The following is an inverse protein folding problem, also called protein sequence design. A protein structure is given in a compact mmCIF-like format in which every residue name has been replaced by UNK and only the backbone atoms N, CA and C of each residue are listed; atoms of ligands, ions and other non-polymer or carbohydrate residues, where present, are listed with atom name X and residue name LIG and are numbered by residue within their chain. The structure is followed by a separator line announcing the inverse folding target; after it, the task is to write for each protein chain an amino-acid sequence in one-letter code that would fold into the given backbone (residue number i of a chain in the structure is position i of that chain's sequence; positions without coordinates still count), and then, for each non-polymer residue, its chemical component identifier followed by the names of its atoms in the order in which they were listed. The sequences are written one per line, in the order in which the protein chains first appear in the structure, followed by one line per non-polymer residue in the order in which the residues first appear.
data_IF_170621885207
#
_entry.id   IF_170621885207
#
_cell.length_a   1.000
_cell.length_b   1.000
_cell.length_c   1.000
_cell.angle_alpha   90.00
_cell.angle_beta   90.00
_cell.angle_gamma   90.00
#
_symmetry.space_group_name_H-M   'P 1'
#
loop_
_entity.id
_entity.type
_entity.pdbx_description
1 polymer ?
#
# COMPACT_ATOMS: atom_id res chain seq x y z
N UNK A 1 9.23 11.66 4.71
CA UNK A 1 9.33 11.97 3.31
C UNK A 1 10.36 11.14 2.35
N UNK A 2 10.00 10.48 1.49
CA UNK A 2 11.36 9.72 0.80
C UNK A 2 12.24 10.75 -0.03
N UNK A 3 13.09 10.68 -0.67
CA UNK A 3 14.15 11.46 -1.81
C UNK A 3 13.38 11.20 -2.84
N UNK A 4 13.42 12.16 -3.61
CA UNK A 4 13.24 12.11 -5.08
C UNK A 4 13.57 11.02 -6.05
N UNK A 5 12.81 10.14 -5.84
CA UNK A 5 13.31 8.89 -7.01
C UNK A 5 13.78 7.97 -6.36
N UNK A 6 13.62 7.66 -4.64
CA UNK A 6 13.64 6.90 -3.77
C UNK A 6 12.27 6.17 -3.88
N UNK A 7 12.52 4.80 -3.89
CA UNK A 7 10.89 3.99 -3.46
C UNK A 7 11.25 3.21 -2.43
N UNK A 8 10.16 2.63 -1.75
CA UNK A 8 10.28 1.43 -0.10
C UNK A 8 10.80 0.11 -1.45
N UNK A 9 11.73 -0.55 -0.96
CA UNK A 9 12.00 -1.86 -1.18
C UNK A 9 10.66 -2.90 -0.76
N UNK A 10 10.75 -3.78 -1.42
CA UNK A 10 9.42 -4.70 -0.97
C UNK A 10 7.69 -4.00 -0.81
N UNK A 11 6.59 -4.79 0.01
CA UNK A 11 5.84 -4.62 0.50
C UNK A 11 6.19 -3.99 2.18
N UNK A 12 5.83 -2.97 2.76
CA UNK A 12 6.02 -2.74 3.96
C UNK A 12 5.08 -3.55 4.85
N UNK A 13 5.79 -3.90 5.84
CA UNK A 13 5.05 -4.95 7.07
C UNK A 13 3.71 -4.76 7.52
N UNK A 14 3.58 -3.60 7.17
CA UNK A 14 2.19 -2.96 8.09
C UNK A 14 1.13 -2.99 7.07
N UNK A 15 1.35 -3.22 5.59
CA UNK A 15 0.49 -3.22 4.25
C UNK A 15 0.62 -5.14 4.44
N UNK A 16 1.80 -5.67 4.15
CA UNK A 16 2.04 -6.88 3.85
C UNK A 16 0.86 -7.85 5.16
N UNK A 17 0.71 -7.78 6.12
CA UNK A 17 -0.10 -8.23 7.39
C UNK A 17 -1.83 -8.01 7.09
N UNK A 18 -1.60 -6.91 6.49
CA UNK A 18 -3.24 -6.88 6.07
C UNK A 18 -3.61 -7.46 5.17
N UNK A 19 -2.44 -7.52 3.99
CA UNK A 19 -3.07 -8.30 2.10
C UNK A 19 -2.95 -9.58 3.13
N UNK A 20 -2.13 -10.24 3.79
CA UNK A 20 -2.45 -11.53 4.18
C UNK A 20 -3.70 -11.92 5.32
N UNK A 21 -4.41 -11.28 5.69
CA UNK A 21 -5.52 -11.25 6.32
C UNK A 21 -6.92 -10.90 5.54
N UNK A 22 -6.63 -10.48 4.03
CA UNK A 22 -7.91 -9.84 3.42
C UNK A 22 -7.81 -10.49 2.02
N UNK A 23 -7.87 -11.62 1.33
CA UNK A 23 -8.04 -12.05 0.50
C UNK A 23 -8.46 -11.34 -0.70
N UNK A 24 -9.69 -10.85 -0.89
CA UNK A 24 -10.30 -9.65 -1.88
C UNK A 24 -9.14 -8.79 -2.16
N UNK A 25 -8.53 -7.73 -0.80
CA UNK A 25 -7.24 -6.87 -1.03
C UNK A 25 -6.11 -7.59 -1.83
N UNK A 26 -5.73 -8.17 -1.68
CA UNK A 26 -4.29 -8.95 -1.85
C UNK A 26 -4.75 -9.65 -3.06
N UNK A 27 -5.75 -10.83 -3.69
CA UNK A 27 -5.56 -10.52 -5.22
C UNK A 27 -6.12 -9.84 -6.22
N UNK A 28 -6.70 -8.42 -6.09
CA UNK A 28 -6.36 -7.50 -6.52
C UNK A 28 -5.17 -6.79 -6.77
N UNK A 29 -4.55 -6.57 -5.24
CA UNK A 29 -3.63 -6.16 -5.57
C UNK A 29 -2.48 -7.06 -5.88
N UNK A 30 -2.38 -8.34 -6.19
CA UNK A 30 -1.58 -9.01 -6.63
C UNK A 30 -1.26 -8.50 -8.53
N UNK A 31 -2.82 -8.63 -8.61
CA UNK A 31 -2.75 -8.28 -10.65
C UNK A 31 -2.38 -7.12 -10.58
N UNK A 32 -1.97 -5.93 -10.01
CA UNK A 32 -1.37 -4.56 -9.93
C UNK A 32 0.27 -4.95 -11.04
N UNK A 33 0.35 -3.89 -11.53
CA UNK A 33 1.38 -3.59 -12.49
C UNK A 33 2.01 -3.51 -11.11
N UNK A 34 3.93 -3.70 -11.09
CA UNK A 34 4.71 -3.00 -10.42
C UNK A 34 4.60 -1.64 -9.89
N UNK A 35 4.39 -0.82 -10.64
CA UNK A 35 4.46 0.51 -10.82
C UNK A 35 2.83 1.06 -9.61
N UNK A 36 2.41 0.32 -9.67
CA UNK A 36 1.18 0.71 -9.05
C UNK A 36 1.17 0.03 -7.83
N UNK A 37 2.00 -1.49 -7.16
CA UNK A 37 2.21 -1.80 -5.96
C UNK A 37 3.31 -1.12 -5.21
N UNK A 38 4.33 -0.39 -6.09
CA UNK A 38 5.25 0.45 -6.06
C UNK A 38 4.66 1.93 -5.38
N UNK A 39 2.97 2.32 -5.70
CA UNK A 39 2.50 3.27 -5.29
C UNK A 39 2.45 3.22 -3.79
N UNK A 40 0.80 1.89 -3.67
CA UNK A 40 1.06 1.52 -2.17
C UNK A 40 1.85 1.53 -1.38
N UNK A 41 3.00 1.04 -1.94
CA UNK A 41 4.14 0.59 -0.79
C UNK A 41 5.05 1.87 -0.16
N UNK A 42 5.25 2.59 -1.53
CA UNK A 42 5.54 4.47 -0.96
C UNK A 42 4.76 4.85 -0.20
N UNK A 43 3.63 4.76 -0.70
CA UNK A 43 2.98 5.83 0.52
C UNK A 43 2.87 5.13 1.90
N UNK A 44 2.45 3.56 2.17
CA UNK A 44 2.48 3.47 3.37
C UNK A 44 3.91 3.55 4.46
N UNK A 45 5.23 2.86 3.34
CA UNK A 45 6.83 2.99 3.75
C UNK A 45 7.01 4.32 4.23
N UNK A 46 6.87 5.34 3.41
CA UNK A 46 7.18 6.67 3.09
C UNK A 46 6.96 7.62 4.78
N UNK A 47 6.08 7.08 5.25
CA UNK A 47 5.56 7.49 7.05
C UNK A 47 6.46 7.36 7.97
N UNK A 48 7.14 8.19 8.77
CA UNK A 48 8.34 8.01 9.70
C UNK A 48 7.97 7.21 10.98
N UNK A 49 6.85 7.70 11.20
CA UNK A 49 5.77 7.03 12.20
C UNK A 49 5.31 5.88 12.16
N UNK A 50 5.29 5.18 12.81
CA UNK A 50 4.71 3.72 12.70
C UNK A 50 3.13 3.57 12.37
N UNK A 51 2.53 4.64 13.56
CA UNK A 51 1.07 4.75 13.45
C UNK A 51 0.63 5.12 12.58
N UNK A 52 1.13 6.32 11.64
CA UNK A 52 0.99 6.54 10.56
C UNK A 52 1.16 5.39 9.28
N UNK A 53 2.24 4.85 9.36
CA UNK A 53 2.25 3.22 8.50
C UNK A 53 0.73 2.55 8.42
N UNK A 54 0.25 2.26 9.83
CA UNK A 54 -0.79 1.57 10.29
C UNK A 54 -2.06 2.03 9.48
N UNK A 55 -2.38 3.54 10.31
CA UNK A 55 -3.44 4.03 8.93
C UNK A 55 -3.64 4.39 7.77
N UNK A 56 -2.06 4.48 7.37
CA UNK A 56 -2.23 4.47 5.44
C UNK A 56 -2.57 2.87 5.38
N UNK A 57 -1.52 2.15 5.78
CA UNK A 57 -1.68 0.53 5.42
C UNK A 57 -3.70 0.12 5.60
N UNK A 58 -4.25 0.31 6.49
CA UNK A 58 -5.50 -0.08 6.57
C UNK A 58 -6.44 0.68 5.68
N UNK A 59 -5.92 2.06 5.35
CA UNK A 59 -6.75 2.81 4.13
C UNK A 59 -5.99 2.06 2.32
N UNK A 60 -4.93 1.95 2.67
CA UNK A 60 -4.64 1.14 1.01
C UNK A 60 -5.59 -0.16 1.00
N UNK A 61 -5.54 -0.67 2.20
CA UNK A 61 -6.85 -2.10 1.88
C UNK A 61 -8.43 -1.74 1.59
N UNK A 62 -9.12 -0.62 1.60
CA UNK A 62 -10.33 -0.01 1.71
C UNK A 62 -9.77 0.21 0.21
N UNK A 63 -8.93 0.92 -0.41
CA UNK A 63 -9.03 1.19 -1.84
C UNK A 63 -8.74 -0.32 -2.79
N UNK A 64 -7.70 -1.20 -1.93
CA UNK A 64 -7.80 -2.60 -2.99
C UNK A 64 -9.21 -3.14 -2.84
N UNK A 65 -9.85 -3.24 -2.02
CA UNK A 65 -10.95 -3.81 -1.90
C UNK A 65 -12.40 -3.61 -3.03
N UNK A 66 -11.91 -2.36 -3.12
CA UNK A 66 -12.67 -1.44 -4.31
C UNK A 66 -12.12 -1.08 -5.57
N UNK A 67 -11.10 -2.12 -5.92
CA UNK A 67 -10.59 -2.29 -6.87
C UNK A 67 -9.76 -1.14 -7.67
N UNK A 68 -9.20 -0.39 -6.50
CA UNK A 68 -8.63 1.01 -6.85
C UNK A 68 -7.42 0.52 -7.17
N UNK A 69 -6.75 0.93 -8.06
CA UNK A 69 -5.34 1.00 -8.79
C UNK A 69 -3.95 1.91 -8.63
N UNK A 70 -5.08 3.00 -7.83
CA UNK A 70 -4.37 4.67 -7.25
C UNK A 70 -5.03 5.39 -5.86
N UNK A 71 -3.70 5.44 -5.43
CA UNK A 71 -4.13 6.64 -4.20
C UNK A 71 -5.16 7.49 -4.57
N UNK A 72 -5.85 7.75 -5.08
CA UNK A 72 -7.30 8.76 -5.60
C UNK A 72 -8.01 8.65 -4.03
N UNK A 73 -7.96 9.53 -3.06
CA UNK A 73 -9.01 9.82 -2.12
C UNK A 73 -10.78 9.59 -3.54
N UNK A 74 -11.70 8.66 -3.03
CA UNK A 74 -13.06 9.36 -3.83
C UNK A 74 -13.67 10.26 -2.58
#
# INVERSE_FOLDING_TARGET
MLKKGEHIEGVPMELQQLLDMDEKANVFFETLSKSYKQGYCDWVGSAKQEQTRKTRAEKAIQMLRNNQKTLKTV
#
